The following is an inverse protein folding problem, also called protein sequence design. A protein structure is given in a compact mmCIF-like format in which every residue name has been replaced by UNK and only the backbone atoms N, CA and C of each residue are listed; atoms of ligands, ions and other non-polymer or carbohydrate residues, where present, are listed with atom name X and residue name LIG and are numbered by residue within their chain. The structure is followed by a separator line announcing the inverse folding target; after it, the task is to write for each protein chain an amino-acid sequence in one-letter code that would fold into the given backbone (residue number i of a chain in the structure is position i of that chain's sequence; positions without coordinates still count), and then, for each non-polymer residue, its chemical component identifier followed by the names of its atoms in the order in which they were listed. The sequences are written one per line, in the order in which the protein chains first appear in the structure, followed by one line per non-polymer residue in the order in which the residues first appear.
data_IF_134664625366
#
_entry.id   IF_134664625366
#
_cell.length_a   1.000
_cell.length_b   1.000
_cell.length_c   1.000
_cell.angle_alpha   90.00
_cell.angle_beta   90.00
_cell.angle_gamma   90.00
#
_symmetry.space_group_name_H-M   'P 1'
#
loop_
_entity.id
_entity.type
_entity.pdbx_description
1 polymer ?
#
# COMPACT_ATOMS: atom_id res chain seq x y z
N UNK A 1 -7.29 -14.61 9.28
CA UNK A 1 -8.50 -14.77 10.36
C UNK A 1 -8.40 -16.61 9.62
N UNK A 2 -9.07 -17.24 8.67
CA UNK A 2 -8.92 -18.16 8.29
C UNK A 2 -8.60 -18.85 7.88
N UNK A 3 -7.10 -18.45 7.17
CA UNK A 3 -5.63 -19.52 7.79
C UNK A 3 -5.30 -19.61 8.32
N UNK A 4 -5.08 -18.49 9.34
CA UNK A 4 -4.74 -18.83 10.96
C UNK A 4 -5.57 -20.40 11.92
N UNK A 5 -6.87 -19.93 11.63
CA UNK A 5 -7.36 -21.42 11.49
C UNK A 5 -7.29 -22.58 11.22
N UNK A 6 -7.46 -22.67 9.76
CA UNK A 6 -6.34 -23.44 9.00
C UNK A 6 -5.42 -24.12 9.11
N UNK A 7 -4.04 -23.33 9.71
CA UNK A 7 -2.45 -23.87 10.07
C UNK A 7 -3.17 -24.35 11.72
N UNK A 8 -4.17 -23.60 12.64
CA UNK A 8 -4.35 -24.55 13.90
C UNK A 8 -5.00 -25.58 13.77
N UNK A 9 -5.80 -25.89 12.84
CA UNK A 9 -6.43 -27.48 12.87
C UNK A 9 -5.27 -28.23 12.15
N UNK A 10 -4.99 -28.05 11.44
CA UNK A 10 -3.67 -28.92 10.38
C UNK A 10 -2.34 -28.79 11.56
N UNK A 11 -2.32 -27.92 12.35
CA UNK A 11 -0.73 -28.56 13.63
C UNK A 11 -1.65 -29.51 14.63
N UNK A 12 -2.75 -29.15 14.83
CA UNK A 12 -3.57 -30.48 15.68
C UNK A 12 -3.70 -31.13 15.36
N UNK A 13 -3.95 -31.80 14.05
CA UNK A 13 -4.47 -32.99 13.92
C UNK A 13 -5.86 -33.02 13.91
N UNK A 14 -6.82 -31.46 13.79
CA UNK A 14 -8.17 -31.75 13.60
C UNK A 14 -8.61 -31.47 15.34
N UNK A 15 -7.66 -31.39 16.56
CA UNK A 15 -7.55 -31.30 17.95
C UNK A 15 -7.83 -30.28 18.83
N UNK A 16 -7.78 -29.20 17.89
CA UNK A 16 -7.40 -27.75 18.76
C UNK A 16 -9.36 -27.29 19.40
N UNK A 17 -8.48 -27.33 20.57
CA UNK A 17 -9.95 -26.66 21.81
C UNK A 17 -10.55 -25.62 20.83
N UNK A 18 -12.10 -25.70 20.88
CA UNK A 18 -13.04 -24.75 20.95
C UNK A 18 -12.52 -22.91 21.34
N UNK A 19 -12.00 -22.95 22.45
CA UNK A 19 -11.63 -21.92 23.17
C UNK A 19 -10.38 -21.12 22.51
N UNK A 20 -9.71 -21.93 22.03
CA UNK A 20 -8.52 -21.43 20.83
C UNK A 20 -9.22 -20.96 19.88
N UNK A 21 -10.22 -21.23 19.01
CA UNK A 21 -10.47 -21.06 17.68
C UNK A 21 -11.25 -19.65 17.55
N UNK A 22 -12.23 -19.84 18.90
CA UNK A 22 -12.69 -18.57 19.62
C UNK A 22 -11.81 -17.43 20.09
N UNK A 23 -10.55 -17.45 20.43
CA UNK A 23 -9.16 -16.61 21.11
C UNK A 23 -9.17 -15.99 19.22
N UNK A 24 -8.65 -17.40 18.55
CA UNK A 24 -8.49 -16.62 17.33
C UNK A 24 -9.52 -15.86 16.00
N UNK A 25 -10.31 -15.71 16.28
CA UNK A 25 -11.29 -15.11 15.64
C UNK A 25 -11.88 -13.98 16.65
N UNK A 26 -11.85 -13.93 17.96
CA UNK A 26 -11.56 -12.44 18.67
C UNK A 26 -10.46 -11.65 18.68
N UNK A 27 -9.49 -12.17 17.93
CA UNK A 27 -8.21 -11.27 17.90
C UNK A 27 -8.33 -10.90 16.27
N UNK A 28 -9.11 -11.45 15.33
CA UNK A 28 -8.88 -11.33 14.00
C UNK A 28 -10.00 -9.53 14.07
N UNK A 29 -11.15 -10.40 14.97
CA UNK A 29 -12.55 -9.40 15.03
C UNK A 29 -11.67 -7.68 15.98
N UNK A 30 -10.46 -7.64 17.19
CA UNK A 30 -10.02 -6.60 16.99
C UNK A 30 -9.24 -5.97 16.64
N UNK A 31 -8.73 -6.61 15.48
CA UNK A 31 -7.56 -6.45 14.34
C UNK A 31 -8.60 -5.64 13.60
N UNK A 32 -9.50 -5.77 12.67
CA UNK A 32 -10.39 -5.21 12.16
C UNK A 32 -10.62 -3.62 12.45
N UNK A 33 -10.82 -3.98 13.89
CA UNK A 33 -11.49 -2.53 14.92
C UNK A 33 -10.77 -2.29 14.84
N UNK A 34 -9.38 -2.11 15.55
CA UNK A 34 -8.08 -1.10 15.70
C UNK A 34 -8.59 0.30 14.70
N UNK A 35 -8.50 1.70 15.79
CA UNK A 35 -8.02 3.07 14.94
C UNK A 35 -7.14 2.91 13.90
N UNK A 36 -7.31 3.40 12.67
CA UNK A 36 -6.15 3.77 11.42
C UNK A 36 -5.30 4.98 12.01
N UNK A 37 -4.45 4.72 12.22
CA UNK A 37 -3.22 5.32 12.74
C UNK A 37 -2.55 6.42 11.58
N UNK A 38 -2.98 7.59 10.68
CA UNK A 38 -2.80 8.24 10.10
C UNK A 38 -0.70 8.51 10.23
N UNK A 39 -0.23 8.39 9.32
CA UNK A 39 1.21 8.77 9.37
C UNK A 39 1.65 10.44 9.35
N UNK A 40 2.89 10.57 10.61
CA UNK A 40 2.94 12.37 10.74
C UNK A 40 2.99 12.91 9.25
N UNK A 41 2.12 14.25 8.58
CA UNK A 41 2.22 14.83 7.84
C UNK A 41 1.78 14.16 6.13
N UNK A 42 1.40 13.21 6.61
CA UNK A 42 0.41 12.56 5.09
C UNK A 42 -0.98 13.63 5.05
N UNK A 43 -1.76 14.24 5.73
CA UNK A 43 -2.39 15.35 5.43
C UNK A 43 -2.44 16.58 4.73
N UNK A 44 -1.10 16.47 5.64
CA UNK A 44 -0.28 17.86 5.39
C UNK A 44 -0.13 18.09 3.50
N UNK A 45 0.58 16.93 2.88
CA UNK A 45 0.96 16.79 1.95
C UNK A 45 -0.31 16.66 1.26
N UNK A 46 -1.44 15.52 1.26
CA UNK A 46 -2.34 15.50 0.16
C UNK A 46 -3.37 16.83 0.18
N UNK A 47 -3.51 17.69 1.06
CA UNK A 47 -4.21 18.72 1.03
C UNK A 47 -3.17 19.56 0.31
N UNK A 48 -1.94 19.82 0.30
CA UNK A 48 -1.43 20.47 -0.70
C UNK A 48 -1.27 19.92 -2.01
N UNK A 49 -1.67 19.05 -2.51
CA UNK A 49 -1.72 17.98 -3.68
C UNK A 49 -2.63 17.84 -4.31
N UNK A 50 -3.74 18.18 -3.70
CA UNK A 50 -5.18 17.67 -4.01
C UNK A 50 -5.70 18.88 -5.40
N UNK A 51 -5.32 19.94 -5.04
CA UNK A 51 -5.75 20.54 -6.02
C UNK A 51 -4.88 21.28 -7.82
N UNK A 52 -3.77 19.98 -7.82
CA UNK A 52 -2.85 20.30 -8.46
C UNK A 52 -2.24 18.80 -9.42
N UNK A 53 -3.35 17.68 -8.76
CA UNK A 53 -2.95 16.46 -9.21
C UNK A 53 -4.16 16.02 -8.86
N UNK A 54 -4.14 14.64 -9.78
CA UNK A 54 -4.91 13.82 -9.43
C UNK A 54 -4.51 12.84 -8.33
N UNK A 55 -5.32 13.13 -7.05
CA UNK A 55 -4.38 11.65 -6.29
C UNK A 55 -5.17 10.57 -6.28
N UNK A 56 -4.46 9.43 -6.26
CA UNK A 56 -5.40 7.88 -6.71
C UNK A 56 -4.54 7.50 -5.43
N UNK A 57 -5.74 6.52 -4.33
CA UNK A 57 -4.68 5.51 -3.82
C UNK A 57 -4.74 3.96 -4.49
N UNK A 58 -3.31 3.71 -4.57
CA UNK A 58 -3.12 2.37 -5.00
C UNK A 58 -2.89 1.30 -4.06
N UNK A 59 -3.40 0.42 -3.86
CA UNK A 59 -3.00 -0.74 -2.86
C UNK A 59 -3.57 -2.07 -3.54
N UNK A 60 -2.92 -3.26 -2.37
CA UNK A 60 -3.26 -4.26 -2.46
C UNK A 60 -3.90 -5.47 -1.47
N UNK A 61 -4.71 -6.09 -2.03
CA UNK A 61 -5.61 -6.53 -0.59
C UNK A 61 -7.50 -7.00 -1.18
N UNK A 62 -7.98 -7.27 0.02
CA UNK A 62 -9.59 -6.85 0.03
C UNK A 62 -10.16 -4.97 -0.33
N UNK A 63 -11.06 -5.25 -1.75
CA UNK A 63 -11.39 -4.01 -1.35
C UNK A 63 -12.02 -3.22 -0.44
N UNK A 64 -12.83 -4.13 0.09
CA UNK A 64 -13.38 -3.73 1.40
C UNK A 64 -13.49 -2.80 2.57
N UNK A 65 -11.82 -3.86 3.05
CA UNK A 65 -11.30 -3.72 3.55
C UNK A 65 -9.91 -2.31 3.49
N UNK A 66 -9.62 -2.29 2.40
CA UNK A 66 -8.96 -0.90 2.00
C UNK A 66 -9.68 0.27 2.02
N UNK A 67 -11.11 0.33 1.27
CA UNK A 67 -12.11 1.36 1.53
C UNK A 67 -12.10 1.97 2.59
N UNK A 68 -12.41 1.22 3.24
CA UNK A 68 -13.09 1.04 5.02
C UNK A 68 -11.74 1.66 6.19
N UNK A 69 -10.36 1.36 5.79
CA UNK A 69 -9.79 1.72 5.97
C UNK A 69 -9.44 3.35 5.77
N UNK A 70 -9.38 3.57 4.67
CA UNK A 70 -9.22 5.11 4.44
C UNK A 70 -10.43 6.10 4.55
N UNK A 71 -11.54 5.52 4.80
CA UNK A 71 -12.81 6.20 4.93
C UNK A 71 -12.23 6.08 6.66
N UNK A 72 -12.11 5.40 7.57
CA UNK A 72 -11.99 5.56 9.02
C UNK A 72 -10.31 6.22 9.20
N UNK A 73 -9.73 6.69 8.28
CA UNK A 73 -8.54 7.70 8.19
C UNK A 73 -8.70 9.12 7.98
N UNK A 74 -10.02 9.61 7.75
CA UNK A 74 -10.67 10.82 7.07
C UNK A 74 -9.93 11.07 5.89
N UNK A 75 -9.40 10.41 4.94
CA UNK A 75 -8.04 10.91 3.97
C UNK A 75 -9.00 10.68 2.62
N UNK A 76 -10.04 9.78 2.77
CA UNK A 76 -10.80 9.49 1.23
C UNK A 76 -11.28 10.84 0.44
N UNK A 77 -11.35 11.97 1.21
CA UNK A 77 -11.70 13.11 0.61
C UNK A 77 -10.67 13.92 -0.19
N UNK A 78 -9.44 13.31 -0.08
CA UNK A 78 -8.49 14.26 -0.53
C UNK A 78 -7.76 13.33 -1.91
N UNK A 79 -8.70 12.03 -2.24
CA UNK A 79 -8.41 11.03 -3.54
C UNK A 79 -9.69 10.66 -3.80
N UNK A 80 -9.75 10.77 -5.47
CA UNK A 80 -10.44 11.14 -6.74
C UNK A 80 -10.69 9.63 -6.74
N UNK A 81 -9.72 8.51 -6.65
CA UNK A 81 -10.47 7.35 -6.91
C UNK A 81 -8.73 6.47 -6.10
N UNK A 82 -9.74 4.79 -5.56
CA UNK A 82 -8.93 4.30 -4.63
C UNK A 82 -9.02 2.67 -5.93
N UNK A 83 -7.85 2.38 -6.37
CA UNK A 83 -7.71 1.16 -7.03
C UNK A 83 -7.23 0.11 -6.28
N UNK A 84 -7.42 -0.84 -6.15
CA UNK A 84 -6.87 -2.51 -5.47
C UNK A 84 -6.21 -3.25 -6.60
N UNK A 85 -5.77 -3.39 -6.76
CA UNK A 85 -4.50 -4.16 -7.74
C UNK A 85 -4.64 -5.71 -7.09
N UNK A 86 -4.57 -6.85 -7.71
CA UNK A 86 -4.06 -8.03 -7.43
C UNK A 86 -2.53 -8.63 -7.09
N UNK A 87 -2.01 -7.76 -7.51
CA UNK A 87 -0.89 -7.78 -7.56
C UNK A 87 -0.12 -6.28 -8.09
N UNK A 88 1.33 -5.86 -7.50
CA UNK A 88 2.24 -5.01 -8.00
C UNK A 88 3.40 -4.76 -8.99
N UNK A 89 2.66 -5.59 -9.88
CA UNK A 89 3.83 -5.85 -11.24
C UNK A 89 3.53 -5.16 -12.12
N UNK A 90 4.80 -4.87 -13.35
CA UNK A 90 4.68 -3.86 -14.66
C UNK A 90 3.74 -4.34 -15.19
N UNK A 91 2.76 -5.20 -15.71
CA UNK A 91 1.59 -5.34 -16.48
C UNK A 91 0.35 -4.83 -15.58
N UNK A 92 0.64 -5.00 -14.50
CA UNK A 92 -0.69 -4.09 -13.52
C UNK A 92 -0.77 -3.00 -13.45
N UNK A 93 0.40 -2.24 -13.36
CA UNK A 93 0.27 -0.62 -13.61
C UNK A 93 0.31 -1.07 -15.33
N UNK A 94 0.22 -1.33 -16.04
CA UNK A 94 0.15 -0.77 -17.74
C UNK A 94 -1.06 -0.82 -17.32
N UNK A 95 -1.60 -1.61 -17.11
CA UNK A 95 -2.77 -1.93 -17.42
C UNK A 95 -4.22 -0.52 -16.76
N UNK A 96 -3.53 -0.82 -15.65
CA UNK A 96 -4.44 0.46 -14.68
C UNK A 96 -4.26 2.15 -15.72
N UNK A 97 -3.05 2.01 -16.06
CA UNK A 97 -2.76 3.73 -16.36
C UNK A 97 -3.33 3.61 -17.97
N UNK A 98 -3.67 2.62 -18.63
CA UNK A 98 -4.68 2.30 -19.71
C UNK A 98 -6.16 2.72 -19.53
N UNK A 99 -6.63 1.59 -18.56
CA UNK A 99 -7.33 2.13 -17.84
C UNK A 99 -7.94 3.29 -17.77
N UNK A 100 -6.93 4.12 -16.69
CA UNK A 100 -7.27 5.52 -16.01
C UNK A 100 -6.76 7.08 -17.45
N UNK A 101 -6.64 6.09 -18.82
CA UNK A 101 -6.35 6.57 -19.47
C UNK A 101 -5.10 7.93 -19.00
N UNK A 102 -4.14 7.12 -18.91
CA UNK A 102 -2.52 8.19 -18.06
C UNK A 102 -1.83 7.92 -18.66
N UNK A 103 -1.02 8.39 -19.44
CA UNK A 103 0.41 7.86 -19.99
C UNK A 103 1.40 8.21 -19.00
N UNK A 104 2.19 7.22 -19.15
CA UNK A 104 3.18 6.82 -18.39
C UNK A 104 4.24 7.92 -18.00
N UNK A 105 4.26 8.90 -18.47
CA UNK A 105 5.44 9.90 -18.38
C UNK A 105 4.34 10.81 -17.39
N UNK A 106 3.33 10.98 -17.36
CA UNK A 106 2.68 11.52 -16.32
C UNK A 106 1.87 10.60 -14.73
N UNK A 107 2.59 9.69 -14.87
CA UNK A 107 2.48 8.92 -13.28
C UNK A 107 3.26 9.14 -12.69
N UNK A 108 3.21 9.12 -11.21
CA UNK A 108 4.22 9.17 -10.50
C UNK A 108 3.43 8.27 -9.58
N UNK A 109 4.39 7.32 -8.90
CA UNK A 109 4.34 6.41 -7.55
C UNK A 109 5.07 7.01 -6.39
N UNK A 110 4.06 6.90 -5.38
CA UNK A 110 4.58 7.22 -3.99
C UNK A 110 4.48 6.04 -2.76
N UNK A 111 5.44 5.47 -2.55
CA UNK A 111 5.27 4.13 -2.04
C UNK A 111 6.37 3.70 -0.86
N UNK A 112 6.54 2.74 -0.38
CA UNK A 112 7.26 2.33 0.96
C UNK A 112 8.54 1.27 0.44
N UNK A 113 7.26 0.47 -0.60
CA UNK A 113 8.01 -1.11 -1.14
C UNK A 113 8.94 -0.98 -2.12
N UNK A 114 10.24 -1.14 -2.18
CA UNK A 114 10.88 -1.00 -3.13
C UNK A 114 10.42 -2.02 -4.37
N UNK A 115 9.92 -2.87 -3.85
CA UNK A 115 9.36 -4.19 -4.70
C UNK A 115 8.47 -4.22 -5.61
N UNK A 116 7.38 -3.40 -4.81
CA UNK A 116 5.96 -3.31 -5.37
C UNK A 116 5.55 -1.71 -5.56
N UNK A 117 6.45 -1.32 -5.47
CA UNK A 117 5.91 0.87 -5.34
C UNK A 117 6.94 1.34 -6.26
N UNK A 118 8.13 0.68 -6.47
CA UNK A 118 9.22 1.64 -7.02
C UNK A 118 9.67 0.98 -8.32
N UNK A 119 10.05 -0.27 -8.45
CA UNK A 119 10.85 -0.49 -9.17
C UNK A 119 9.82 -1.56 -10.49
N UNK A 120 8.98 -1.74 -10.32
CA UNK A 120 7.76 -1.94 -11.50
C UNK A 120 7.60 -0.63 -12.30
N UNK A 121 7.22 0.26 -11.36
CA UNK A 121 7.15 1.75 -11.77
C UNK A 121 8.21 2.62 -12.57
N UNK A 122 9.37 2.05 -12.15
CA UNK A 122 10.74 2.82 -13.16
C UNK A 122 11.05 1.44 -14.05
N UNK A 123 10.79 0.68 -13.94
CA UNK A 123 10.71 -0.40 -15.15
C UNK A 123 9.80 -0.05 -16.64
N UNK A 124 8.79 0.22 -16.30
CA UNK A 124 7.93 0.72 -17.00
C UNK A 124 8.31 2.33 -17.81
N UNK A 125 9.05 2.82 -17.20
CA UNK A 125 9.75 4.30 -17.54
C UNK A 125 8.91 5.22 -16.59
N UNK A 126 8.16 4.74 -15.93
CA UNK A 126 7.26 6.02 -15.32
C UNK A 126 8.21 6.32 -14.17
N UNK A 127 7.64 7.45 -13.13
CA UNK A 127 8.42 8.14 -12.13
C UNK A 127 7.74 7.50 -10.68
N UNK A 128 9.14 7.24 -9.46
CA UNK A 128 8.69 6.78 -8.49
C UNK A 128 9.39 7.67 -6.91
N UNK A 129 9.15 7.92 -6.29
CA UNK A 129 9.11 7.83 -4.75
C UNK A 129 9.63 6.82 -3.83
N UNK A 130 10.47 6.75 -3.23
CA UNK A 130 10.79 5.61 -2.49
C UNK A 130 10.72 6.56 -0.88
N UNK A 131 9.49 6.50 -0.32
CA UNK A 131 9.27 6.65 0.82
C UNK A 131 9.64 5.58 1.85
N UNK A 132 10.52 5.32 3.00
CA UNK A 132 11.05 4.17 3.46
C UNK A 132 10.13 4.35 5.16
N UNK A 133 9.19 3.34 5.02
CA UNK A 133 8.67 2.39 6.48
C UNK A 133 9.68 1.40 7.38
N UNK A 134 9.62 2.02 8.54
CA UNK A 134 10.27 1.09 9.34
C UNK A 134 9.91 -0.34 9.69
N UNK A 135 8.85 -0.57 8.86
CA UNK A 135 8.39 -1.72 9.15
C UNK A 135 7.65 -2.42 7.81
N UNK A 136 8.98 -3.36 7.04
CA UNK A 136 9.26 -3.88 5.82
C UNK A 136 8.62 -4.97 5.86
N UNK A 137 8.05 -5.96 4.70
CA UNK A 137 7.82 -7.16 4.82
C UNK A 137 8.82 -7.91 4.31
N UNK A 138 9.30 -9.10 5.10
CA UNK A 138 10.42 -9.68 4.40
C UNK A 138 10.12 -9.86 3.39
N UNK A 139 9.41 -10.58 2.29
CA UNK A 139 9.06 -10.57 1.25
C UNK A 139 9.15 -9.15 0.53
N UNK A 140 8.98 -8.35 0.83
CA UNK A 140 9.51 -7.02 0.12
C UNK A 140 10.78 -6.43 0.30
N UNK A 141 11.56 -6.85 0.95
CA UNK A 141 12.87 -6.54 1.40
C UNK A 141 13.98 -7.07 -0.08
N UNK A 142 14.28 -5.99 -0.74
CA UNK A 142 15.25 -6.51 -1.95
C UNK A 142 16.64 -6.17 -1.55
N UNK A 143 17.33 -6.90 -2.60
CA UNK A 143 18.99 -6.81 -2.03
C UNK A 143 19.81 -5.54 -2.60
N UNK A 144 20.46 -5.15 -2.22
CA UNK A 144 20.91 -3.85 -2.72
C UNK A 144 21.94 -3.53 -4.13
N UNK A 145 22.16 -5.06 -4.62
CA UNK A 145 22.51 -5.23 -5.65
C UNK A 145 21.51 -5.35 -7.25
N UNK A 146 20.10 -5.35 -6.59
CA UNK A 146 19.21 -5.42 -7.78
C UNK A 146 19.19 -3.70 -7.41
N UNK A 147 19.34 -2.74 -7.64
CA UNK A 147 18.77 -1.41 -7.74
C UNK A 147 19.03 -0.41 -9.01
N UNK A 148 18.63 -0.45 -9.91
CA UNK A 148 18.23 1.01 -10.60
C UNK A 148 17.75 2.00 -10.19
N UNK A 149 19.43 3.02 -9.73
CA UNK A 149 18.82 3.74 -8.63
C UNK A 149 18.02 5.35 -9.63
N UNK A 150 16.82 4.93 -10.98
CA UNK A 150 16.70 5.79 -11.56
C UNK A 150 15.42 6.02 -10.41
N UNK A 151 15.27 6.45 -9.31
CA UNK A 151 14.18 6.98 -8.22
C UNK A 151 14.39 7.47 -7.13
N UNK A 152 13.60 8.17 -6.74
CA UNK A 152 13.97 9.63 -5.77
C UNK A 152 13.58 8.77 -4.15
N UNK A 153 14.52 9.09 -3.28
CA UNK A 153 14.15 8.41 -2.19
C UNK A 153 14.22 9.52 -1.24
N UNK A 154 13.12 9.76 -0.15
CA UNK A 154 13.07 10.82 1.02
C UNK A 154 12.59 9.98 2.38
N UNK A 155 13.28 10.40 3.36
CA UNK A 155 13.30 9.77 4.37
C UNK A 155 11.89 10.35 5.28
N UNK A 156 10.65 11.57 5.02
CA UNK A 156 9.38 11.75 5.29
C UNK A 156 9.01 12.25 4.37
N UNK A 157 7.59 11.36 4.37
CA UNK A 157 6.42 12.22 2.95
C UNK A 157 6.22 13.57 3.14
N UNK A 158 6.79 14.06 4.25
CA UNK A 158 6.66 15.88 3.88
C UNK A 158 7.81 15.96 3.21
N UNK A 159 8.85 15.46 2.54
CA UNK A 159 10.02 16.27 1.94
C UNK A 159 9.60 15.89 0.66
N UNK A 160 8.88 15.28 0.24
CA UNK A 160 8.16 15.11 -1.50
C UNK A 160 7.70 16.40 -1.86
N UNK A 161 7.02 17.16 -1.23
CA UNK A 161 6.79 18.64 -1.26
C UNK A 161 7.70 19.89 -1.87
N UNK A 162 9.34 19.13 -1.46
CA UNK A 162 10.31 19.80 -2.17
C UNK A 162 10.84 19.91 -3.59
N UNK A 163 9.72 18.81 -4.43
CA UNK A 163 9.78 18.07 -5.53
C UNK A 163 8.88 18.37 -6.26
N UNK A 164 7.51 18.50 -6.12
CA UNK A 164 5.79 18.94 -6.51
C UNK A 164 5.65 20.06 -6.35
N UNK A 165 6.29 20.94 -7.01
CA UNK A 165 5.33 22.80 -6.70
C UNK A 165 3.78 22.50 -7.62
#
# INVERSE_FOLDING_TARGET
VLSMIESALVLSNNSIPQTTITKILDLGKEMISRPVEVIDGVEKVLRHLQNKYRLIVLTKGDLLDQERKLDRSGLSKYFHHVEVLSDKKEENYLNLLEHLEVPVNQFLMIGNSLKSDVMPIVNIGAQAIHVPFHTTWAHEVVSLEDHNNNHLTVNKITEILKYLN
#
